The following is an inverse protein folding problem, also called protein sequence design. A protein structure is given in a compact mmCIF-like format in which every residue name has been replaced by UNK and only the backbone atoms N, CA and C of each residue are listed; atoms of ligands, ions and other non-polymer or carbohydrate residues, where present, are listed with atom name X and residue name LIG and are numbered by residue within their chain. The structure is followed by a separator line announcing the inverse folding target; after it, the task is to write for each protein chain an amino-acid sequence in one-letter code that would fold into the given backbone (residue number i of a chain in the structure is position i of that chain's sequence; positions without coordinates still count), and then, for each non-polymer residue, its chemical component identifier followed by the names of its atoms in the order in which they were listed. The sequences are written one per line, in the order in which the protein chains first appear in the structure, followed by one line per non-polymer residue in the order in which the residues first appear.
data_IF_780120017842
#
_entry.id   IF_780120017842
#
_cell.length_a   1.000
_cell.length_b   1.000
_cell.length_c   1.000
_cell.angle_alpha   90.00
_cell.angle_beta   90.00
_cell.angle_gamma   90.00
#
_symmetry.space_group_name_H-M   'P 1'
#
loop_
_entity.id
_entity.type
_entity.pdbx_description
1 polymer ?
#
# COMPACT_ATOMS: atom_id res chain seq x y z
N UNK A 1 -7.24 -18.06 -32.09
CA UNK A 1 -5.66 -17.60 -31.31
C UNK A 1 -5.68 -18.92 -30.48
N UNK A 2 -5.12 -19.76 -30.09
CA UNK A 2 -4.86 -20.61 -28.42
C UNK A 2 -4.94 -19.93 -27.21
N UNK A 3 -5.80 -20.69 -26.55
CA UNK A 3 -5.76 -19.98 -25.44
C UNK A 3 -5.03 -20.68 -24.34
N UNK A 4 -4.48 -20.09 -23.93
CA UNK A 4 -3.09 -20.04 -22.89
C UNK A 4 -3.67 -20.36 -21.29
N UNK A 5 -2.99 -21.96 -21.20
CA UNK A 5 -3.84 -22.55 -19.36
C UNK A 5 -3.24 -21.75 -19.07
N UNK A 6 -2.36 -21.01 -18.51
CA UNK A 6 -1.90 -20.34 -17.16
C UNK A 6 -2.52 -19.04 -17.13
N UNK A 7 -3.59 -18.48 -17.69
CA UNK A 7 -3.59 -17.41 -17.28
C UNK A 7 -5.96 -16.97 -17.31
N UNK A 8 -6.12 -16.22 -16.35
CA UNK A 8 -7.02 -15.94 -16.40
C UNK A 8 -8.07 -15.13 -17.68
N UNK A 9 -7.20 -14.39 -18.14
CA UNK A 9 -7.44 -13.53 -19.04
C UNK A 9 -6.47 -14.01 -20.61
N UNK A 10 -6.26 -14.92 -20.58
CA UNK A 10 -5.20 -15.15 -21.96
C UNK A 10 -4.01 -14.71 -22.38
N UNK A 11 -3.72 -13.72 -20.98
CA UNK A 11 -2.27 -12.76 -21.67
C UNK A 11 -1.31 -14.37 -21.37
N UNK A 12 -0.06 -14.27 -21.92
CA UNK A 12 1.02 -14.60 -22.05
C UNK A 12 2.20 -14.22 -20.93
N UNK A 13 1.52 -13.56 -19.68
CA UNK A 13 2.21 -13.97 -18.62
C UNK A 13 1.20 -13.74 -17.47
N UNK A 14 1.62 -14.18 -16.40
CA UNK A 14 0.45 -14.07 -15.02
C UNK A 14 1.03 -12.94 -14.75
N UNK A 15 -0.13 -12.01 -14.91
CA UNK A 15 -0.60 -10.41 -14.15
C UNK A 15 -0.80 -10.76 -12.56
N UNK A 16 -0.74 -9.43 -11.64
CA UNK A 16 -0.19 -9.69 -10.23
C UNK A 16 -2.07 -9.81 -10.00
N UNK A 17 -2.99 -9.76 -10.55
CA UNK A 17 -4.25 -10.32 -10.09
C UNK A 17 -4.42 -12.26 -10.43
N UNK A 18 -3.79 -12.10 -11.59
CA UNK A 18 -3.85 -14.12 -11.53
C UNK A 18 -3.24 -14.46 -10.79
N UNK A 19 -1.81 -14.05 -9.80
CA UNK A 19 -1.10 -14.46 -9.09
C UNK A 19 -1.96 -14.66 -7.79
N UNK A 20 -2.29 -13.39 -7.51
CA UNK A 20 -2.91 -12.81 -5.97
C UNK A 20 -4.46 -13.97 -5.63
N UNK A 21 -5.22 -14.05 -7.07
CA UNK A 21 -5.94 -14.71 -6.68
C UNK A 21 -6.10 -16.51 -6.47
N UNK A 22 -4.81 -16.72 -7.49
CA UNK A 22 -4.46 -18.71 -7.25
C UNK A 22 -3.89 -18.61 -5.70
N UNK A 23 -3.40 -17.49 -5.28
CA UNK A 23 -2.48 -17.81 -4.09
C UNK A 23 -3.45 -17.95 -2.97
N UNK A 24 -4.43 -16.86 -3.15
CA UNK A 24 -5.25 -16.67 -2.21
C UNK A 24 -6.99 -17.24 -2.27
N UNK A 25 -7.37 -17.51 -3.46
CA UNK A 25 -8.46 -18.35 -3.82
C UNK A 25 -9.15 -17.28 -3.90
N UNK A 26 -9.16 -15.91 -3.84
CA UNK A 26 -9.95 -14.70 -3.61
C UNK A 26 -9.50 -13.39 -4.32
N UNK A 27 -10.54 -12.29 -4.88
CA UNK A 27 -9.74 -11.10 -5.12
C UNK A 27 -8.81 -10.72 -4.16
N UNK A 28 -7.66 -10.36 -4.51
CA UNK A 28 -6.76 -9.38 -3.06
C UNK A 28 -6.90 -7.75 -3.80
N UNK A 29 -7.59 -6.74 -2.98
CA UNK A 29 -7.71 -5.47 -3.29
C UNK A 29 -6.24 -4.76 -2.36
N UNK A 30 -5.79 -3.64 -2.44
CA UNK A 30 -4.38 -2.80 -2.17
C UNK A 30 -5.57 -2.05 -1.63
N UNK A 31 -5.37 -1.82 0.11
CA UNK A 31 -6.04 -0.70 0.40
C UNK A 31 -5.29 0.53 1.31
N UNK A 32 -5.35 1.37 -0.04
CA UNK A 32 -4.45 2.31 0.40
C UNK A 32 -4.24 3.45 2.06
N UNK A 33 -3.25 3.34 2.91
CA UNK A 33 -3.62 3.83 4.25
C UNK A 33 -2.15 4.92 4.17
N UNK A 34 -2.54 6.03 5.05
CA UNK A 34 -1.65 7.16 5.64
C UNK A 34 -1.60 7.40 6.42
N UNK A 35 0.06 6.94 6.93
CA UNK A 35 0.34 7.18 8.12
C UNK A 35 0.98 8.50 8.55
N UNK A 36 0.80 9.31 7.42
CA UNK A 36 0.99 10.59 7.84
C UNK A 36 2.81 11.28 7.90
N UNK A 37 3.74 10.15 7.21
CA UNK A 37 4.90 10.23 7.18
C UNK A 37 5.31 11.52 5.91
N UNK A 38 6.35 11.52 6.47
CA UNK A 38 7.38 12.47 5.45
C UNK A 38 7.89 11.89 4.43
N UNK A 39 8.87 12.76 3.98
CA UNK A 39 9.84 12.63 2.55
C UNK A 39 10.85 13.49 3.01
N UNK A 40 12.87 12.93 2.93
CA UNK A 40 13.65 13.93 2.61
C UNK A 40 13.98 15.08 1.56
N UNK A 41 12.72 14.79 0.84
CA UNK A 41 13.10 15.55 -0.51
C UNK A 41 11.67 17.27 -0.05
N UNK A 42 11.19 16.73 1.25
CA UNK A 42 10.28 18.26 1.48
C UNK A 42 11.15 18.63 2.83
N UNK A 43 11.41 17.88 3.70
CA UNK A 43 11.81 18.06 4.98
C UNK A 43 13.26 18.96 5.28
N UNK A 44 13.99 19.10 4.30
CA UNK A 44 15.39 19.99 3.88
C UNK A 44 16.40 18.86 3.78
N UNK A 45 16.49 17.59 4.29
CA UNK A 45 17.39 16.50 4.34
C UNK A 45 18.07 16.39 2.94
N UNK A 46 17.04 16.57 1.69
CA UNK A 46 17.76 16.29 0.71
C UNK A 46 16.98 17.04 -0.17
N UNK A 47 16.07 17.90 -0.10
CA UNK A 47 15.46 18.89 -1.00
C UNK A 47 14.17 19.36 0.37
N UNK A 48 13.65 20.70 -0.06
CA UNK A 48 12.40 21.65 0.27
C UNK A 48 11.10 21.39 -0.85
N UNK A 49 10.14 21.55 -0.36
CA UNK A 49 8.76 21.07 -1.08
C UNK A 49 8.36 20.09 -1.70
N UNK A 50 9.23 18.93 -1.99
CA UNK A 50 8.88 17.83 -2.11
C UNK A 50 9.25 17.84 -3.88
N UNK A 51 9.34 16.51 -4.64
CA UNK A 51 9.15 16.38 -6.03
C UNK A 51 8.34 17.02 -6.87
N UNK A 52 8.44 17.61 -8.11
CA UNK A 52 8.12 18.84 -8.84
C UNK A 52 6.51 17.90 -9.60
N UNK A 53 6.63 16.67 -9.34
CA UNK A 53 5.02 15.91 -9.34
C UNK A 53 4.92 15.41 -8.52
N UNK A 54 5.03 15.59 -7.35
CA UNK A 54 4.29 15.31 -5.86
C UNK A 54 3.30 16.30 -5.70
N UNK A 55 2.00 15.13 -5.16
CA UNK A 55 1.06 16.66 -4.79
C UNK A 55 1.18 17.27 -3.55
N UNK A 56 0.30 18.05 -2.79
CA UNK A 56 0.43 18.69 -1.58
C UNK A 56 0.12 17.37 -0.45
N UNK A 57 -0.63 16.46 -0.68
CA UNK A 57 -0.68 15.16 0.09
C UNK A 57 0.24 14.56 0.06
N UNK A 58 1.74 14.77 -0.28
CA UNK A 58 3.11 13.54 -0.81
C UNK A 58 2.58 12.06 -1.42
N UNK A 59 1.67 12.71 -2.42
CA UNK A 59 1.23 11.52 -3.47
C UNK A 59 -0.14 10.93 -3.05
N UNK A 60 -0.60 10.95 -1.50
CA UNK A 60 -1.85 10.78 -0.95
C UNK A 60 -3.08 10.83 -1.53
N UNK A 61 -3.46 11.45 -2.44
CA UNK A 61 -4.43 11.83 -2.96
C UNK A 61 -5.72 11.34 -2.91
N UNK A 62 -5.62 9.54 -2.91
CA UNK A 62 -6.42 8.67 -2.46
C UNK A 62 -6.33 7.77 -1.68
N UNK A 63 -5.77 8.48 -0.60
CA UNK A 63 -4.83 7.49 0.87
C UNK A 63 -6.23 8.09 1.72
N UNK A 64 -5.83 7.35 2.91
CA UNK A 64 -6.91 7.39 4.33
C UNK A 64 -6.52 9.00 4.69
N UNK A 65 -7.24 9.36 5.58
CA UNK A 65 -7.19 10.63 6.04
C UNK A 65 -6.07 10.93 7.13
N UNK A 66 -4.77 11.08 7.04
CA UNK A 66 -3.70 10.70 8.43
C UNK A 66 -3.92 11.61 9.78
N UNK A 67 -4.96 11.78 10.02
CA UNK A 67 -5.95 12.45 10.95
C UNK A 67 -6.67 11.35 11.63
N UNK A 68 -6.73 10.15 10.80
CA UNK A 68 -7.77 9.42 11.50
C UNK A 68 -6.64 8.24 11.78
N UNK A 69 -7.14 7.22 12.65
CA UNK A 69 -6.24 6.03 13.03
C UNK A 69 -5.92 5.09 11.89
N UNK A 70 -5.36 4.04 11.72
CA UNK A 70 -5.32 3.23 10.75
C UNK A 70 -6.32 2.77 10.70
N UNK A 71 -6.60 1.81 11.26
CA UNK A 71 -7.70 0.91 11.42
C UNK A 71 -9.51 1.47 11.14
N UNK A 72 -9.42 2.85 11.26
CA UNK A 72 -10.50 3.84 10.82
C UNK A 72 -10.14 4.16 9.31
N UNK A 73 -8.96 4.25 8.99
CA UNK A 73 -9.04 4.48 7.46
C UNK A 73 -8.95 2.74 6.82
N UNK A 74 -8.71 1.86 6.84
CA UNK A 74 -9.14 0.77 6.80
C UNK A 74 -10.47 -0.08 6.61
N UNK A 75 -11.42 0.53 7.18
CA UNK A 75 -12.77 0.43 7.82
C UNK A 75 -13.92 0.67 6.28
N UNK A 76 -13.50 2.31 6.57
CA UNK A 76 -13.47 3.29 5.36
C UNK A 76 -13.86 3.04 3.95
N UNK A 77 -11.86 2.71 3.70
CA UNK A 77 -11.90 1.79 2.38
C UNK A 77 -12.18 1.03 2.42
N UNK A 78 -11.82 -0.12 2.71
CA UNK A 78 -12.77 -1.55 2.83
C UNK A 78 -14.09 -1.06 2.50
N UNK A 79 -15.10 -0.38 3.10
CA UNK A 79 -16.59 -0.52 2.72
C UNK A 79 -16.35 -0.03 1.14
N UNK A 80 -16.18 0.96 0.71
CA UNK A 80 -15.69 1.36 -0.87
C UNK A 80 -15.48 0.30 -1.63
N UNK A 81 -14.38 -0.78 -1.64
CA UNK A 81 -13.77 -1.54 -2.32
C UNK A 81 -14.45 -2.85 -2.36
N UNK A 82 -15.38 -2.91 -0.83
CA UNK A 82 -16.67 -4.39 -0.61
C UNK A 82 -17.92 -3.97 -1.44
N UNK A 83 -17.94 -2.51 -2.12
CA UNK A 83 -19.27 -2.78 -3.07
C UNK A 83 -18.90 -3.08 -4.54
N UNK A 84 -17.21 -3.23 -4.71
CA UNK A 84 -17.00 -3.33 -6.19
C UNK A 84 -16.81 -5.08 -6.23
N UNK A 85 -15.71 -5.10 -5.27
CA UNK A 85 -15.33 -6.53 -4.89
C UNK A 85 -15.64 -7.14 -3.58
N UNK A 86 -16.78 -7.73 -3.35
CA UNK A 86 -17.46 -8.62 -2.11
C UNK A 86 -16.25 -9.75 -1.69
N UNK A 87 -16.19 -9.80 -0.27
CA UNK A 87 -15.64 -10.90 0.05
C UNK A 87 -14.01 -11.40 -0.40
N UNK A 88 -13.05 -10.04 -0.61
CA UNK A 88 -11.55 -9.43 -0.97
C UNK A 88 -10.85 -10.28 0.18
N UNK A 89 -9.61 -10.48 -0.25
CA UNK A 89 -8.79 -9.84 1.05
C UNK A 89 -7.52 -8.97 1.00
N UNK A 90 -7.50 -8.11 1.44
CA UNK A 90 -6.63 -7.45 1.49
C UNK A 90 -5.14 -7.02 1.69
N UNK A 91 -4.40 -6.42 1.41
CA UNK A 91 -3.02 -5.92 1.45
C UNK A 91 -3.21 -4.13 1.61
N UNK A 92 -2.47 -4.42 3.40
CA UNK A 92 -2.46 -2.71 3.92
C UNK A 92 -1.00 -1.84 2.71
N UNK A 93 -1.64 -0.84 2.28
CA UNK A 93 -0.76 -0.52 1.33
C UNK A 93 -0.41 1.06 2.00
N UNK A 94 0.71 1.39 2.09
CA UNK A 94 1.21 2.53 2.56
C UNK A 94 1.59 3.40 1.44
N UNK A 95 1.01 4.51 0.75
CA UNK A 95 1.82 4.82 -0.34
C UNK A 95 2.42 6.37 -0.13
N UNK A 96 1.50 7.21 0.45
CA UNK A 96 1.80 8.51 0.89
C UNK A 96 2.91 8.73 1.59
N UNK A 97 4.04 9.76 1.02
CA UNK A 97 5.42 9.77 2.21
C UNK A 97 6.26 8.94 1.25
N UNK A 98 7.36 8.44 2.34
CA UNK A 98 8.22 7.47 2.28
C UNK A 98 8.35 6.70 3.62
N UNK A 99 7.66 5.43 3.26
CA UNK A 99 7.35 5.13 4.77
C UNK A 99 8.33 3.84 5.43
N UNK A 100 9.56 4.35 4.78
CA UNK A 100 10.47 3.43 5.86
C UNK A 100 11.46 5.06 6.16
N UNK A 101 10.96 5.96 6.01
CA UNK A 101 11.88 6.87 6.84
C UNK A 101 11.44 8.15 8.07
N UNK A 102 11.31 6.76 9.04
CA UNK A 102 11.39 7.08 10.79
C UNK A 102 11.60 5.91 11.19
N UNK A 103 11.88 5.85 12.85
CA UNK A 103 12.63 4.62 13.40
C UNK A 103 11.90 3.59 13.01
N UNK A 104 12.73 2.59 13.82
CA UNK A 104 11.74 1.21 13.03
C UNK A 104 11.07 1.04 14.15
N UNK A 105 11.09 1.09 15.59
CA UNK A 105 9.38 1.34 16.41
C UNK A 105 8.50 1.97 15.87
N UNK A 106 8.76 3.32 15.65
CA UNK A 106 7.48 3.47 15.04
C UNK A 106 7.09 2.66 13.69
N UNK A 107 7.66 2.32 12.78
CA UNK A 107 7.40 1.77 12.05
C UNK A 107 6.39 0.64 12.24
N UNK A 108 7.05 -0.09 13.00
CA UNK A 108 6.49 -1.37 13.78
C UNK A 108 5.14 -1.16 14.25
N UNK A 109 5.13 0.04 15.20
CA UNK A 109 3.59 -0.03 15.39
C UNK A 109 2.95 0.60 14.71
N UNK A 110 3.15 1.39 14.03
CA UNK A 110 2.50 1.47 12.52
C UNK A 110 1.94 0.32 11.58
N UNK A 111 2.76 -0.44 11.16
CA UNK A 111 2.91 -1.59 10.55
C UNK A 111 2.12 -2.81 10.89
N UNK A 112 2.14 -3.35 12.13
CA UNK A 112 1.97 -4.48 12.88
C UNK A 112 0.45 -4.37 13.30
N UNK A 113 -0.34 -3.71 13.37
CA UNK A 113 -2.09 -2.85 13.63
C UNK A 113 -2.45 -3.15 12.02
N UNK A 114 -2.01 -2.81 11.06
CA UNK A 114 -2.50 -3.42 9.75
C UNK A 114 -2.60 -4.00 9.15
N UNK A 115 -1.50 -5.32 9.67
CA UNK A 115 -1.35 -6.80 9.20
C UNK A 115 -2.39 -7.45 10.45
N UNK A 116 -2.39 -7.01 11.36
CA UNK A 116 -3.71 -7.58 12.22
C UNK A 116 -5.61 -7.56 12.18
N UNK A 117 -5.12 -6.64 10.86
CA UNK A 117 -6.40 -6.03 10.17
C UNK A 117 -7.41 -7.37 9.95
N UNK A 118 -8.83 -7.68 10.27
CA UNK A 118 -9.47 -8.79 9.57
C UNK A 118 -9.09 -9.22 7.68
N UNK A 119 -8.66 -10.33 7.05
CA UNK A 119 -8.80 -10.26 5.75
C UNK A 119 -7.37 -9.49 5.11
N UNK A 120 -6.49 -9.30 5.95
CA UNK A 120 -5.28 -8.62 5.47
C UNK A 120 -4.36 -9.67 5.65
N UNK A 121 -3.92 -9.76 4.18
CA UNK A 121 -2.93 -10.73 3.64
C UNK A 121 -1.33 -10.82 3.25
N UNK A 122 -1.09 -9.28 3.89
CA UNK A 122 -0.01 -8.57 3.26
C UNK A 122 0.29 -6.76 3.18
N UNK A 123 1.40 -6.80 3.19
CA UNK A 123 1.64 -5.55 3.67
C UNK A 123 2.59 -5.02 2.04
N UNK A 124 2.04 -3.29 1.67
CA UNK A 124 2.87 -3.01 0.43
C UNK A 124 3.42 -1.66 1.23
N UNK A 125 4.59 -1.65 1.02
CA UNK A 125 5.47 -0.55 1.39
C UNK A 125 5.82 0.55 0.91
N UNK A 126 5.70 2.10 0.16
CA UNK A 126 6.06 3.16 -1.00
C UNK A 126 6.99 3.69 -0.03
N UNK A 127 8.42 3.18 -0.50
CA UNK A 127 9.66 4.53 -0.09
C UNK A 127 10.51 4.05 -0.78
N UNK A 128 11.75 5.56 -0.70
CA UNK A 128 12.77 5.97 -1.34
C UNK A 128 13.42 4.65 -1.30
N UNK A 129 14.37 4.67 -2.47
CA UNK A 129 15.60 3.63 -2.27
C UNK A 129 16.59 3.85 -1.21
N UNK A 130 17.36 5.15 -1.25
CA UNK A 130 18.03 5.93 -0.38
C UNK A 130 17.28 5.56 0.69
N UNK A 131 16.80 5.46 0.92
CA UNK A 131 15.85 5.63 2.63
C UNK A 131 15.30 4.06 3.06
N UNK A 132 16.93 3.06 2.96
CA UNK A 132 16.39 1.58 2.94
C UNK A 132 18.39 1.39 3.83
N UNK A 133 18.11 1.02 4.68
CA UNK A 133 20.00 0.43 5.85
C UNK A 133 20.55 -0.61 4.90
N UNK A 134 21.58 -0.60 4.75
CA UNK A 134 22.43 -1.64 4.45
C UNK A 134 21.26 -2.90 4.60
N UNK A 135 21.50 -4.06 3.64
CA UNK A 135 21.33 -5.33 3.96
C UNK A 135 21.89 -6.18 5.17
N UNK A 136 20.92 -6.62 5.98
CA UNK A 136 21.15 -7.15 7.14
C UNK A 136 21.19 -8.55 7.12
#
# INVERSE_FOLDING_TARGET
MERFLYSDDNKRYHTWNYYLRHRYGKKVCKIPLNAGFSCPNRDGTCGVGGCTYCSGLQSGDFGGDPACSIETQFAQMKAIFDQKWPGSCYIAYFQAGTNTYAPVNVLRKTFEPALALPGVVGLSVATRAHCLPKPV
#
